data_IF_024289930035
#
_entry.id   IF_024289930035
#
_cell.length_a   1.000
_cell.length_b   1.000
_cell.length_c   1.000
_cell.angle_alpha   90.00
_cell.angle_beta   90.00
_cell.angle_gamma   90.00
#
_symmetry.space_group_name_H-M   'P 1'
#
loop_
_entity.id
_entity.type
_entity.pdbx_description
1 polymer ?
#
# COMPACT_ATOMS: atom_id res chain seq x y z
N UNK A 1 -32.34 53.14 -21.67
CA UNK A 1 -31.81 52.28 -22.62
C UNK A 1 -30.14 52.25 -22.26
N UNK A 2 -29.99 51.05 -21.44
CA UNK A 2 -28.90 51.26 -20.22
C UNK A 2 -28.66 49.72 -20.65
N UNK A 3 -27.93 49.57 -20.85
CA UNK A 3 -27.26 47.72 -21.31
C UNK A 3 -26.07 47.73 -19.87
N UNK A 4 -26.40 46.35 -19.68
CA UNK A 4 -25.97 45.62 -18.60
C UNK A 4 -24.70 45.05 -18.56
N UNK A 5 -23.41 45.10 -17.63
CA UNK A 5 -22.28 44.35 -17.70
C UNK A 5 -22.73 43.18 -16.54
N UNK A 6 -22.56 41.80 -16.90
CA UNK A 6 -21.87 40.54 -16.08
C UNK A 6 -20.35 40.03 -16.43
N UNK A 7 -20.02 40.29 -15.91
CA UNK A 7 -18.62 39.28 -15.90
C UNK A 7 -18.47 38.02 -15.33
N UNK A 8 -17.77 37.39 -16.26
CA UNK A 8 -17.29 35.73 -16.26
C UNK A 8 -16.51 35.98 -14.70
N UNK A 9 -16.39 34.89 -14.12
CA UNK A 9 -15.64 34.25 -13.27
C UNK A 9 -15.83 33.01 -13.62
N UNK A 10 -14.28 32.12 -14.29
CA UNK A 10 -14.41 30.60 -14.36
C UNK A 10 -13.06 30.41 -14.32
N UNK A 11 -12.61 30.08 -13.50
CA UNK A 11 -11.24 28.91 -13.81
C UNK A 11 -10.74 28.32 -12.50
N UNK A 12 -11.66 27.45 -12.28
CA UNK A 12 -10.89 26.52 -10.69
C UNK A 12 -11.24 24.97 -11.05
N UNK A 13 -11.88 24.15 -12.30
CA UNK A 13 -12.09 23.06 -12.52
C UNK A 13 -11.53 22.05 -13.43
N UNK A 14 -10.05 22.13 -13.55
CA UNK A 14 -9.30 21.37 -14.72
C UNK A 14 -8.24 20.25 -13.49
N UNK A 15 -8.15 20.81 -12.76
CA UNK A 15 -7.03 19.54 -11.71
C UNK A 15 -8.29 17.65 -11.49
N UNK A 16 -9.48 17.96 -11.45
CA UNK A 16 -10.08 16.68 -11.10
C UNK A 16 -10.35 15.64 -12.22
N UNK A 17 -9.46 16.01 -13.64
CA UNK A 17 -10.71 14.97 -14.43
C UNK A 17 -8.99 14.08 -14.76
N UNK A 18 -7.57 14.30 -14.25
CA UNK A 18 -6.46 13.64 -14.64
C UNK A 18 -5.91 12.72 -13.74
N UNK A 19 -6.66 12.80 -12.43
CA UNK A 19 -6.78 11.40 -11.39
C UNK A 19 -7.74 10.52 -11.76
N UNK A 20 -9.15 10.79 -12.50
CA UNK A 20 -9.88 9.31 -12.42
C UNK A 20 -9.45 8.66 -13.36
N UNK A 21 -8.66 8.56 -14.67
CA UNK A 21 -8.02 8.19 -15.68
C UNK A 21 -7.18 6.98 -15.35
N UNK A 22 -6.41 7.28 -13.92
CA UNK A 22 -5.12 6.26 -13.79
C UNK A 22 -5.75 5.31 -12.68
N UNK A 23 -6.74 5.19 -12.34
CA UNK A 23 -7.92 4.20 -11.46
C UNK A 23 -8.02 3.35 -12.21
N UNK A 24 -8.47 3.25 -13.63
CA UNK A 24 -9.40 2.71 -14.40
C UNK A 24 -8.83 1.77 -15.45
N UNK A 25 -6.86 1.99 -15.53
CA UNK A 25 -5.62 1.15 -16.26
C UNK A 25 -5.44 0.35 -15.62
N UNK A 26 -5.65 -0.38 -14.01
CA UNK A 26 -5.47 -0.94 -13.79
C UNK A 26 -6.53 -2.44 -13.44
N UNK A 27 -7.45 -2.27 -14.10
CA UNK A 27 -8.60 -3.40 -14.18
C UNK A 27 -8.11 -4.44 -15.26
N UNK A 28 -7.27 -4.62 -16.09
CA UNK A 28 -6.49 -4.87 -17.03
C UNK A 28 -5.44 -5.71 -16.75
N UNK A 29 -5.22 -6.54 -15.99
CA UNK A 29 -3.63 -8.01 -16.23
C UNK A 29 -5.00 -9.30 -16.28
N UNK A 30 -5.32 -9.58 -16.82
CA UNK A 30 -5.68 -10.68 -17.26
C UNK A 30 -4.95 -11.45 -18.46
N UNK A 31 -3.37 -11.99 -18.07
CA UNK A 31 -2.41 -12.62 -18.97
C UNK A 31 -1.41 -13.08 -18.16
N UNK A 32 -1.86 -14.05 -17.54
CA UNK A 32 -1.13 -15.52 -16.89
C UNK A 32 -0.83 -16.37 -17.49
N UNK A 33 0.27 -15.97 -18.15
CA UNK A 33 1.58 -16.37 -19.17
C UNK A 33 1.89 -17.85 -18.41
N UNK A 34 2.02 -18.97 -18.16
CA UNK A 34 2.17 -20.05 -17.33
C UNK A 34 3.39 -20.34 -17.65
N UNK A 35 4.29 -19.39 -17.04
CA UNK A 35 5.75 -19.85 -16.32
C UNK A 35 5.80 -21.05 -15.56
N UNK A 36 7.22 -21.99 -15.97
CA UNK A 36 7.08 -23.44 -15.16
C UNK A 36 7.51 -24.03 -14.13
N UNK A 37 6.80 -23.75 -13.32
CA UNK A 37 7.22 -24.54 -11.92
C UNK A 37 8.30 -23.56 -11.47
N UNK A 38 9.03 -23.10 -10.85
CA UNK A 38 9.69 -22.86 -9.75
C UNK A 38 8.99 -22.62 -8.51
N UNK A 39 9.74 -23.87 -7.67
CA UNK A 39 8.78 -24.01 -6.30
C UNK A 39 9.71 -22.85 -5.55
N UNK A 40 8.84 -22.13 -5.09
CA UNK A 40 9.97 -21.12 -4.49
C UNK A 40 9.76 -21.36 -2.95
N UNK A 41 10.54 -22.02 -1.98
CA UNK A 41 10.99 -22.40 -0.95
C UNK A 41 11.00 -20.54 -0.01
N UNK A 42 9.70 -20.61 0.41
CA UNK A 42 9.04 -19.03 1.63
C UNK A 42 10.44 -19.41 2.58
N UNK A 43 11.75 -18.39 2.96
CA UNK A 43 12.21 -18.73 3.79
C UNK A 43 11.72 -18.78 5.36
N UNK A 44 11.10 -19.83 6.25
CA UNK A 44 9.67 -20.31 6.71
C UNK A 44 9.75 -19.15 8.12
N UNK A 45 8.59 -18.82 8.40
CA UNK A 45 8.01 -18.60 9.39
C UNK A 45 8.74 -18.90 11.09
N UNK A 46 9.57 -17.91 11.30
CA UNK A 46 10.22 -18.31 12.79
C UNK A 46 9.35 -18.59 14.01
N UNK A 47 8.69 -19.77 13.62
CA UNK A 47 7.22 -20.61 14.43
C UNK A 47 7.72 -21.80 13.89
N UNK A 48 7.83 -22.93 14.36
CA UNK A 48 7.57 -24.63 14.33
C UNK A 48 6.17 -24.28 15.12
N UNK A 49 5.35 -25.01 14.16
CA UNK A 49 3.96 -25.95 15.06
C UNK A 49 4.79 -26.66 15.82
N UNK A 50 3.99 -26.93 17.33
CA UNK A 50 4.84 -27.74 18.29
C UNK A 50 5.31 -29.33 17.69
N UNK A 51 5.97 -29.86 17.74
CA UNK A 51 6.65 -31.25 16.97
C UNK A 51 5.29 -32.61 17.82
N UNK A 52 4.74 -32.94 16.82
CA UNK A 52 3.50 -34.00 17.36
C UNK A 52 4.32 -35.56 17.83
N UNK A 53 4.59 -35.58 19.12
CA UNK A 53 4.80 -36.85 19.38
C UNK A 53 3.84 -37.84 19.15
N UNK A 54 4.24 -38.84 18.22
CA UNK A 54 3.29 -39.93 17.81
C UNK A 54 3.29 -40.90 19.28
N UNK A 55 2.38 -40.50 20.24
CA UNK A 55 1.54 -42.17 21.04
C UNK A 55 0.70 -41.14 21.89
N UNK A 56 -0.72 -41.96 21.50
CA UNK A 56 -2.03 -42.03 22.29
C UNK A 56 -3.17 -42.09 21.13
N UNK A 57 -3.91 -43.14 20.80
CA UNK A 57 -5.07 -42.78 20.29
C UNK A 57 -6.17 -42.50 21.63
N UNK A 58 -6.00 -41.12 22.04
CA UNK A 58 -6.93 -40.79 22.89
C UNK A 58 -8.38 -40.54 21.65
N UNK A 59 -9.71 -40.97 22.15
CA UNK A 59 -10.61 -40.91 21.59
C UNK A 59 -11.08 -38.99 21.29
N UNK A 60 -10.47 -38.75 20.19
CA UNK A 60 -10.07 -37.11 19.46
C UNK A 60 -12.51 -37.10 19.58
N UNK A 61 -13.01 -36.19 20.60
CA UNK A 61 -14.13 -35.81 20.45
C UNK A 61 -13.69 -34.40 19.07
N UNK A 62 -14.31 -35.03 18.17
CA UNK A 62 -13.80 -33.83 16.83
C UNK A 62 -14.74 -32.51 17.31
N UNK A 63 -13.74 -31.46 17.23
CA UNK A 63 -14.32 -30.33 17.91
C UNK A 63 -15.12 -29.95 17.03
N UNK A 64 -16.16 -29.00 17.22
CA UNK A 64 -17.42 -28.50 16.10
C UNK A 64 -16.16 -27.99 14.62
N UNK A 65 -15.36 -26.65 14.74
CA UNK A 65 -14.78 -26.02 14.32
C UNK A 65 -13.94 -26.89 13.17
N UNK A 66 -13.68 -28.31 13.72
CA UNK A 66 -13.31 -29.46 12.17
C UNK A 66 -13.97 -30.44 11.67
N UNK A 67 -15.06 -30.13 12.21
CA UNK A 67 -16.69 -31.03 11.38
C UNK A 67 -17.20 -29.93 10.38
N UNK A 68 -17.50 -28.74 11.05
CA UNK A 68 -17.93 -27.14 10.22
C UNK A 68 -16.98 -26.78 8.95
N UNK A 69 -15.61 -26.73 9.13
CA UNK A 69 -14.38 -26.51 8.75
C UNK A 69 -13.66 -26.30 8.02
N UNK A 70 -13.39 -27.83 7.53
CA UNK A 70 -12.55 -29.16 7.53
C UNK A 70 -11.49 -28.18 6.74
N UNK A 71 -10.02 -28.26 7.15
CA UNK A 71 -8.95 -27.25 5.93
C UNK A 71 -8.83 -28.42 4.62
N UNK A 72 -9.05 -27.51 3.37
CA UNK A 72 -9.14 -28.56 2.49
C UNK A 72 -7.67 -28.91 2.21
N UNK A 73 -7.31 -30.27 1.97
CA UNK A 73 -6.16 -31.05 1.46
C UNK A 73 -5.16 -30.51 0.20
N UNK A 74 -6.59 -30.29 -0.40
CA UNK A 74 -6.43 -30.28 -2.00
C UNK A 74 -5.80 -28.79 -2.21
N UNK A 75 -4.37 -28.87 -3.54
CA UNK A 75 -4.26 -27.34 -3.41
C UNK A 75 -4.77 -26.82 -5.07
N UNK A 76 -6.02 -27.31 -5.32
CA UNK A 76 -6.80 -26.59 -6.21
C UNK A 76 -7.77 -25.51 -5.49
N UNK A 77 -7.69 -25.41 -4.03
CA UNK A 77 -8.66 -24.13 -3.13
C UNK A 77 -7.37 -22.91 -3.15
N UNK A 78 -8.99 -21.79 -3.56
CA UNK A 78 -8.18 -20.69 -3.21
C UNK A 78 -7.50 -20.65 -1.83
N UNK A 79 -6.24 -20.28 -2.18
CA UNK A 79 -5.57 -19.61 -0.43
C UNK A 79 -6.40 -19.37 0.62
N UNK A 80 -7.07 -18.31 0.24
CA UNK A 80 -7.43 -17.66 1.41
C UNK A 80 -8.95 -18.55 2.04
N UNK A 81 -9.64 -19.25 1.50
CA UNK A 81 -10.78 -20.32 1.63
C UNK A 81 -9.74 -21.35 2.75
N UNK A 82 -8.56 -21.85 2.38
CA UNK A 82 -7.88 -21.98 3.56
C UNK A 82 -8.15 -21.69 4.96
N UNK A 83 -7.42 -19.92 4.45
CA UNK A 83 -6.70 -19.59 5.70
C UNK A 83 -8.51 -18.89 7.05
N UNK A 84 -9.67 -18.85 5.92
CA UNK A 84 -11.16 -18.37 6.89
C UNK A 84 -10.73 -19.61 7.48
N UNK A 85 -10.89 -20.86 7.05
CA UNK A 85 -11.28 -22.43 7.32
C UNK A 85 -10.39 -22.54 8.91
N UNK A 86 -9.16 -22.42 9.30
CA UNK A 86 -8.06 -22.20 10.02
C UNK A 86 -8.23 -20.87 10.96
N UNK A 87 -9.11 -20.09 10.56
CA UNK A 87 -9.85 -18.95 11.50
C UNK A 87 -10.91 -19.24 11.99
N UNK A 88 -11.41 -19.81 11.71
CA UNK A 88 -13.04 -20.67 12.16
C UNK A 88 -12.45 -21.84 12.77
N UNK A 89 -11.94 -22.56 12.32
CA UNK A 89 -11.41 -23.56 13.35
C UNK A 89 -11.03 -23.22 15.15
N UNK A 90 -10.01 -22.11 14.88
CA UNK A 90 -9.43 -21.30 16.25
C UNK A 90 -10.28 -20.37 16.69
N UNK A 91 -10.96 -19.45 16.36
CA UNK A 91 -12.42 -18.61 17.28
C UNK A 91 -13.22 -20.07 17.43
N UNK A 92 -13.52 -21.43 16.99
CA UNK A 92 -14.56 -21.79 17.51
C UNK A 92 -14.17 -22.81 18.56
N UNK A 93 -12.61 -23.25 18.75
CA UNK A 93 -12.30 -24.30 19.56
C UNK A 93 -12.06 -23.15 20.75
N UNK A 94 -11.96 -21.49 20.72
CA UNK A 94 -11.55 -21.04 21.62
C UNK A 94 -12.82 -20.66 22.36
N UNK A 95 -13.86 -20.53 21.67
CA UNK A 95 -15.32 -20.31 22.31
C UNK A 95 -16.32 -21.39 23.09
N UNK A 96 -16.01 -22.41 22.48
CA UNK A 96 -15.91 -23.54 22.99
C UNK A 96 -15.38 -24.09 24.17
N UNK A 97 -14.15 -23.47 24.51
CA UNK A 97 -13.20 -23.88 25.43
C UNK A 97 -13.28 -23.16 26.64
N UNK A 98 -13.58 -21.46 26.18
CA UNK A 98 -13.87 -20.44 26.80
C UNK A 98 -12.76 -20.38 27.44
N UNK A 99 -11.55 -20.58 26.61
CA UNK A 99 -10.68 -20.35 26.64
C UNK A 99 -9.74 -19.25 25.69
N UNK A 100 -10.38 -18.07 25.23
CA UNK A 100 -9.82 -17.03 23.94
C UNK A 100 -8.54 -16.27 24.38
N UNK A 101 -7.79 -16.01 23.46
CA UNK A 101 -7.06 -15.05 24.01
C UNK A 101 -7.19 -13.87 23.33
N UNK A 102 -6.47 -12.84 24.13
CA UNK A 102 -6.63 -11.21 23.53
C UNK A 102 -6.60 -11.11 22.13
N UNK A 103 -8.03 -10.63 22.13
CA UNK A 103 -8.03 -10.02 20.97
C UNK A 103 -9.32 -11.19 19.96
N UNK A 104 -8.78 -12.54 19.83
CA UNK A 104 -9.24 -13.71 19.52
C UNK A 104 -10.99 -13.75 19.02
N UNK A 105 -11.82 -13.34 19.78
CA UNK A 105 -12.87 -13.26 19.94
C UNK A 105 -13.44 -11.67 18.97
N UNK A 106 -12.44 -11.25 18.71
CA UNK A 106 -12.93 -9.42 18.03
C UNK A 106 -12.14 -10.07 16.44
N UNK A 107 -13.62 -9.75 15.31
CA UNK A 107 -13.11 -9.98 13.88
C UNK A 107 -13.26 -8.18 12.62
N UNK A 108 -12.17 -9.10 11.97
CA UNK A 108 -11.90 -7.90 11.02
C UNK A 108 -12.05 -8.77 9.85
N UNK A 109 -13.52 -7.84 8.94
CA UNK A 109 -13.86 -8.49 7.52
C UNK A 109 -12.77 -8.05 6.61
N UNK A 110 -11.61 -8.52 6.06
CA UNK A 110 -10.91 -8.25 4.92
C UNK A 110 -11.56 -8.07 3.89
N UNK A 111 -12.82 -7.46 3.39
CA UNK A 111 -13.42 -7.57 2.03
C UNK A 111 -12.51 -7.27 0.54
N UNK A 112 -11.71 -5.76 1.06
CA UNK A 112 -10.75 -5.04 -0.20
C UNK A 112 -9.73 -6.57 -0.51
N UNK A 113 -9.91 -6.14 -2.13
CA UNK A 113 -9.76 -7.47 -3.07
C UNK A 113 -7.56 -6.98 -2.69
N UNK A 114 -7.27 -6.02 -2.15
CA UNK A 114 -6.02 -6.01 -2.22
C UNK A 114 -5.26 -6.98 -0.66
N UNK A 115 -6.23 -7.79 -0.22
CA UNK A 115 -5.98 -8.36 0.95
C UNK A 115 -6.02 -9.78 0.52
N UNK A 116 -6.65 -10.07 -0.49
CA UNK A 116 -6.80 -11.76 -1.47
C UNK A 116 -5.69 -11.58 -2.24
N UNK A 117 -5.24 -10.42 -2.99
CA UNK A 117 -3.96 -10.39 -3.76
C UNK A 117 -2.56 -10.26 -2.85
N UNK A 118 -2.54 -10.19 -1.68
CA UNK A 118 -1.56 -10.59 -0.91
C UNK A 118 -0.97 -12.07 -1.14
N UNK A 119 -2.16 -13.06 -0.67
CA UNK A 119 -1.97 -14.50 -1.03
C UNK A 119 -1.29 -14.97 -2.00
N UNK A 120 -1.99 -14.13 -3.49
CA UNK A 120 -1.30 -14.56 -4.76
C UNK A 120 -0.14 -13.70 -5.00
N UNK A 121 0.65 -13.43 -4.24
CA UNK A 121 2.29 -12.93 -4.40
C UNK A 121 2.21 -11.27 -4.85
N UNK A 122 0.83 -10.99 -4.73
CA UNK A 122 1.05 -8.90 -5.17
C UNK A 122 1.61 -8.17 -4.27
N UNK A 123 2.69 -7.32 -4.84
CA UNK A 123 3.82 -6.71 -4.63
C UNK A 123 3.49 -5.27 -4.64
N UNK A 124 2.75 -4.38 -5.41
CA UNK A 124 2.16 -3.03 -5.05
C UNK A 124 2.00 -2.55 -3.90
N UNK A 125 2.19 -1.54 -3.71
CA UNK A 125 1.68 -0.35 -2.47
C UNK A 125 0.59 -0.96 -2.14
N UNK A 126 -0.33 -0.93 -2.05
CA UNK A 126 -1.58 -1.65 -1.86
C UNK A 126 -1.65 -3.05 -1.17
N UNK A 127 -1.40 -3.64 -1.79
CA UNK A 127 -0.88 -4.83 -1.27
C UNK A 127 0.11 -5.15 -0.16
N UNK A 128 1.13 -4.23 0.03
CA UNK A 128 2.70 -4.41 0.75
C UNK A 128 1.30 -3.76 2.10
N UNK A 129 0.66 -2.61 1.98
CA UNK A 129 0.14 -1.86 2.50
C UNK A 129 -0.90 -3.34 3.28
N UNK A 130 -1.88 -4.04 2.90
CA UNK A 130 -2.68 -4.89 3.07
C UNK A 130 -1.84 -5.91 3.80
N UNK A 131 -1.00 -6.35 3.34
CA UNK A 131 0.24 -7.58 3.95
C UNK A 131 0.34 -6.79 5.58
N UNK A 132 0.85 -5.69 5.34
CA UNK A 132 1.13 -5.29 6.61
C UNK A 132 0.47 -5.02 7.43
N UNK A 133 -1.13 -5.06 6.88
CA UNK A 133 -2.32 -4.57 8.49
C UNK A 133 -2.55 -6.32 8.50
N UNK A 134 -2.65 -7.29 7.55
CA UNK A 134 -3.08 -8.96 8.10
C UNK A 134 -1.22 -9.15 9.11
N UNK A 135 -0.46 -8.85 8.61
CA UNK A 135 0.85 -9.13 10.06
C UNK A 135 0.22 -8.19 11.40
N UNK A 136 -0.32 -7.27 11.58
CA UNK A 136 -0.50 -6.24 12.55
C UNK A 136 -1.32 -7.26 12.98
N UNK A 137 -2.60 -7.78 12.40
CA UNK A 137 -4.09 -8.10 12.87
C UNK A 137 -3.62 -9.46 13.73
N UNK A 138 -2.61 -10.56 13.05
CA UNK A 138 -2.18 -11.43 13.50
C UNK A 138 -0.87 -11.48 14.75
N UNK A 139 -0.27 -10.41 14.99
CA UNK A 139 0.62 -9.71 15.99
C UNK A 139 0.13 -9.40 17.36
N UNK A 140 -1.53 -9.05 17.07
CA UNK A 140 -2.02 -8.82 18.13
C UNK A 140 -3.40 -9.27 18.33
N UNK A 141 -2.85 -10.51 18.08
CA UNK A 141 -3.97 -11.64 18.18
C UNK A 141 -5.59 -11.56 17.92
N UNK A 142 -5.80 -10.46 16.58
CA UNK A 142 -7.41 -10.20 16.29
C UNK A 142 -7.75 -11.88 15.31
N UNK A 143 -8.84 -12.33 15.10
CA UNK A 143 -9.31 -13.01 14.14
C UNK A 143 -10.05 -12.11 13.02
N UNK A 144 -9.44 -12.55 11.96
CA UNK A 144 -9.62 -11.86 10.45
C UNK A 144 -10.18 -13.05 9.34
N UNK A 145 -11.01 -12.70 8.81
CA UNK A 145 -11.55 -13.82 7.57
C UNK A 145 -11.80 -12.31 6.46
N UNK A 146 -10.83 -13.41 5.10
CA UNK A 146 -11.45 -12.44 3.80
C UNK A 146 -12.74 -12.89 3.41
N UNK A 147 -12.63 -12.00 2.73
CA UNK A 147 -13.81 -11.92 1.44
C UNK A 147 -13.85 -11.70 -0.08
N UNK A 148 -15.34 -12.02 -0.76
CA UNK A 148 -14.41 -12.27 -2.01
C UNK A 148 -15.69 -11.32 -2.88
N UNK A 149 -17.21 -10.96 -2.41
CA UNK A 149 -17.85 -10.21 -2.16
C UNK A 149 -19.14 -9.73 -1.35
N UNK A 150 -19.62 -8.89 -1.52
CA UNK A 150 -20.66 -8.11 -0.33
C UNK A 150 -21.88 -8.79 0.49
N UNK A 151 -22.26 -9.98 -0.40
CA UNK A 151 -22.80 -11.02 0.07
C UNK A 151 -22.30 -11.95 0.98
N UNK A 152 -20.84 -12.16 0.82
CA UNK A 152 -20.07 -13.52 1.62
C UNK A 152 -19.89 -12.53 3.05
N UNK A 153 -19.47 -10.93 2.88
CA UNK A 153 -19.42 -10.34 3.72
C UNK A 153 -20.62 -9.98 4.58
N UNK A 154 -21.28 -9.96 3.86
CA UNK A 154 -23.25 -9.33 5.03
C UNK A 154 -22.70 -11.26 5.78
N UNK A 155 -22.92 -12.27 4.66
CA UNK A 155 -22.99 -13.97 5.85
C UNK A 155 -22.03 -14.02 6.90
N UNK A 156 -20.98 -13.49 6.50
CA UNK A 156 -20.11 -13.50 7.54
C UNK A 156 -20.33 -12.36 9.06
N UNK A 157 -20.70 -11.20 8.69
CA UNK A 157 -21.24 -10.15 9.49
C UNK A 157 -22.56 -10.61 10.30
N UNK A 158 -23.58 -11.41 9.96
CA UNK A 158 -24.85 -12.14 10.49
C UNK A 158 -24.38 -12.87 11.17
N UNK A 159 -23.44 -13.69 10.84
CA UNK A 159 -22.76 -15.12 12.18
C UNK A 159 -22.46 -14.63 13.31
N UNK A 160 -21.78 -13.48 13.19
CA UNK A 160 -20.93 -12.74 14.38
C UNK A 160 -21.19 -11.45 14.36
N UNK A 161 -22.53 -10.55 14.77
CA UNK A 161 -22.74 -9.28 14.77
C UNK A 161 -21.92 -8.68 15.76
N UNK A 162 -21.96 -9.10 16.82
CA UNK A 162 -20.82 -8.74 17.91
C UNK A 162 -19.55 -8.71 17.79
N UNK A 163 -18.72 -9.94 17.45
CA UNK A 163 -17.70 -9.78 17.97
C UNK A 163 -16.99 -8.93 15.99
N UNK A 164 -17.82 -9.12 15.54
CA UNK A 164 -16.99 -7.88 14.04
C UNK A 164 -17.09 -6.38 14.48
N UNK A 165 -15.46 -5.83 14.85
CA UNK A 165 -14.86 -4.40 15.20
C UNK A 165 -15.08 -3.96 13.69
N UNK A 166 -14.39 -4.50 12.33
CA UNK A 166 -14.61 -3.51 11.24
C UNK A 166 -14.78 -4.37 10.21
N UNK A 167 -14.58 -3.92 9.26
CA UNK A 167 -15.11 -4.14 7.51
C UNK A 167 -13.90 -3.08 7.08
N UNK A 168 -13.20 -3.88 6.57
CA UNK A 168 -12.13 -3.08 5.74
C UNK A 168 -12.49 -3.12 3.97
N UNK A 169 -13.03 -2.43 3.20
CA UNK A 169 -13.27 -2.72 2.00
C UNK A 169 -12.70 -1.44 0.85
N UNK A 170 -12.74 -1.71 -0.49
CA UNK A 170 -12.34 -0.71 -0.67
C UNK A 170 -13.29 0.38 -1.20
N UNK A 171 -13.05 1.61 -1.66
CA UNK A 171 -13.76 2.69 -1.71
C UNK A 171 -15.09 3.10 -2.56
N UNK A 172 -15.01 2.26 -3.67
CA UNK A 172 -16.18 1.96 -4.75
C UNK A 172 -17.09 0.92 -3.99
N UNK A 173 -16.83 0.02 -3.00
CA UNK A 173 -17.31 -0.77 -1.99
C UNK A 173 -18.22 -0.04 -0.62
N UNK A 174 -17.34 0.45 -0.23
CA UNK A 174 -17.52 1.32 1.21
C UNK A 174 -19.10 2.59 0.56
N UNK A 175 -18.82 3.02 -0.94
CA UNK A 175 -19.97 3.74 -1.44
C UNK A 175 -21.36 3.26 -2.05
N UNK A 176 -20.56 1.95 -2.40
CA UNK A 176 -21.94 0.95 -2.56
C UNK A 176 -22.80 0.35 -1.43
N UNK A 177 -22.14 0.02 -0.18
CA UNK A 177 -22.35 -1.00 0.98
C UNK A 177 -23.21 -0.02 1.36
N UNK A 178 -23.02 1.53 1.93
CA UNK A 178 -23.80 2.90 2.21
C UNK A 178 -25.23 3.17 1.87
N UNK A 179 -25.17 2.92 0.36
CA UNK A 179 -26.43 3.67 -0.15
C UNK A 179 -27.11 2.10 -0.36
N UNK A 180 -27.03 1.13 -0.01
CA UNK A 180 -27.50 -0.18 -0.11
C UNK A 180 -28.07 -0.99 0.99
N UNK A 181 -29.62 -0.40 1.55
CA UNK A 181 -30.10 -0.27 2.81
C UNK A 181 -30.87 -1.66 2.67
N UNK A 182 -31.19 -2.58 1.88
CA UNK A 182 -31.46 -3.84 1.59
C UNK A 182 -30.33 -4.88 2.11
N UNK A 183 -29.41 -5.10 1.42
CA UNK A 183 -28.19 -6.14 1.21
C UNK A 183 -27.06 -5.92 2.01
N UNK A 184 -26.88 -4.65 2.10
CA UNK A 184 -25.23 -4.19 2.80
C UNK A 184 -25.73 -3.12 4.44
N UNK A 185 -25.93 -2.26 4.43
CA UNK A 185 -26.33 -1.07 5.10
C UNK A 185 -27.23 -1.66 6.46
N UNK A 186 -26.96 -1.21 7.59
CA UNK A 186 -27.93 -1.71 8.72
C UNK A 186 -29.27 -0.32 8.80
N UNK A 187 -30.44 -1.12 8.42
CA UNK A 187 -31.19 -0.60 8.11
C UNK A 187 -32.60 -0.78 9.17
N UNK A 188 -33.26 -0.06 9.90
CA UNK A 188 -34.52 -0.59 10.63
C UNK A 188 -35.71 -1.49 10.37
N UNK A 189 -35.89 -0.85 9.17
CA UNK A 189 -37.05 -0.76 8.48
C UNK A 189 -36.28 -2.45 7.08
N UNK A 190 -35.31 -2.21 6.37
CA UNK A 190 -34.82 -2.94 5.75
C UNK A 190 -34.00 -3.84 5.82
N UNK A 191 -33.33 -3.73 6.79
CA UNK A 191 -31.73 -4.36 6.80
C UNK A 191 -31.27 -4.17 8.22
N UNK A 192 -32.21 -5.02 8.91
CA UNK A 192 -32.14 -4.87 10.53
C UNK A 192 -30.72 -5.77 11.35
N UNK A 193 -30.59 -6.44 10.05
CA UNK A 193 -29.19 -7.27 10.44
C UNK A 193 -27.45 -7.57 9.42
N UNK A 194 -28.49 -5.55 8.79
CA UNK A 194 -27.24 -5.14 8.29
C UNK A 194 -25.56 -4.73 8.80
N UNK A 195 -24.89 -4.38 8.30
CA UNK A 195 -23.78 -3.99 8.88
C UNK A 195 -24.09 -2.32 9.06
N UNK A 196 -23.61 -1.92 10.58
CA UNK A 196 -23.45 -0.45 10.91
C UNK A 196 -22.79 0.53 10.24
N UNK A 197 -22.65 1.45 9.26
CA UNK A 197 -21.92 2.36 8.55
C UNK A 197 -20.53 2.30 9.31
N UNK A 198 -20.46 3.28 10.51
CA UNK A 198 -20.03 3.24 11.55
C UNK A 198 -18.87 2.16 11.57
N UNK A 199 -18.84 0.91 10.85
CA UNK A 199 -17.94 -0.29 11.12
C UNK A 199 -17.50 -0.65 9.83
N UNK A 200 -18.14 0.19 8.59
CA UNK A 200 -17.19 -0.05 7.52
C UNK A 200 -15.81 1.11 7.21
N UNK A 201 -14.58 0.51 6.81
CA UNK A 201 -13.54 1.79 6.64
C UNK A 201 -13.56 1.19 5.67
N UNK A 202 -13.01 2.58 4.57
CA UNK A 202 -12.56 2.43 3.02
C UNK A 202 -10.91 2.14 3.28
N UNK A 203 -10.67 1.16 2.69
CA UNK A 203 -8.82 0.95 2.79
C UNK A 203 -8.66 1.95 1.03
N UNK A 204 -8.29 2.92 1.63
CA UNK A 204 -7.95 4.22 -0.01
C UNK A 204 -6.31 4.27 0.52
N UNK A 205 -6.21 4.37 -0.95
CA UNK A 205 -4.40 4.33 -0.76
C UNK A 205 -4.17 6.17 -0.74
N UNK A 206 -5.31 6.76 -1.50
CA UNK A 206 -4.86 8.37 -1.43
C UNK A 206 -5.20 9.41 -0.64
N UNK A 207 -5.36 10.51 -0.46
CA UNK A 207 -5.51 11.27 0.46
C UNK A 207 -6.90 11.84 0.45
N UNK A 208 -7.58 12.52 -0.05
CA UNK A 208 -9.08 12.41 -0.48
C UNK A 208 -9.79 11.55 0.21
N UNK A 209 -10.76 11.88 0.67
CA UNK A 209 -11.71 11.20 1.83
C UNK A 209 -12.33 10.35 0.74
N UNK A 210 -12.75 8.84 1.33
CA UNK A 210 -13.18 7.99 0.06
C UNK A 210 -14.23 6.80 0.43
N UNK A 211 -15.09 7.52 1.56
CA UNK A 211 -15.89 7.10 2.20
C UNK A 211 -16.99 8.25 3.08
N UNK A 212 -18.34 7.48 2.80
CA UNK A 212 -19.25 8.34 3.10
C UNK A 212 -19.42 9.01 4.29
N UNK A 213 -18.84 8.41 5.47
CA UNK A 213 -18.80 8.97 6.72
C UNK A 213 -17.28 10.23 6.43
N UNK A 214 -16.47 9.85 5.49
CA UNK A 214 -15.81 11.16 5.88
C UNK A 214 -14.19 10.47 5.85
N UNK A 215 -13.65 11.74 6.40
CA UNK A 215 -12.10 11.25 6.26
C UNK A 215 -11.91 9.94 7.80
N UNK A 216 -12.36 10.26 8.86
CA UNK A 216 -11.96 9.55 10.21
C UNK A 216 -12.45 8.07 9.55
N UNK A 217 -13.47 7.79 8.60
CA UNK A 217 -13.33 6.39 8.04
C UNK A 217 -12.62 6.00 6.62
N UNK A 218 -11.93 6.93 6.26
CA UNK A 218 -11.13 6.21 5.32
C UNK A 218 -9.48 6.10 5.60
N UNK A 219 -9.36 5.23 6.02
CA UNK A 219 -7.64 4.50 6.02
C UNK A 219 -6.90 4.94 5.10
N UNK A 220 -5.25 5.37 5.21
CA UNK A 220 -4.62 5.60 4.32
C UNK A 220 -3.27 4.86 4.66
N UNK A 221 -2.51 5.20 3.55
CA UNK A 221 -0.57 4.20 3.92
C UNK A 221 0.02 4.90 4.11
N UNK A 222 -0.27 6.78 4.39
CA UNK A 222 0.89 7.12 4.41
C UNK A 222 0.36 8.64 5.53
N UNK A 223 0.72 9.16 6.30
CA UNK A 223 0.43 10.51 7.03
C UNK A 223 -0.16 11.83 6.46
N UNK A 224 -1.47 11.76 5.51
CA UNK A 224 -1.07 13.26 4.22
C UNK A 224 -1.66 14.26 5.23
N UNK A 225 -1.89 14.08 6.45
CA UNK A 225 -2.07 15.45 7.60
C UNK A 225 -0.65 16.05 8.10
N UNK A 226 0.46 15.65 7.79
CA UNK A 226 1.76 15.97 7.87
C UNK A 226 2.04 17.07 6.93
N UNK A 227 1.15 16.98 5.86
CA UNK A 227 1.82 17.51 4.42
C UNK A 227 0.80 18.33 3.90
N UNK A 228 -0.45 18.44 4.81
CA UNK A 228 -1.46 19.07 4.53
C UNK A 228 -2.37 18.89 3.16
N UNK A 229 -2.32 17.39 2.88
CA UNK A 229 -2.72 16.42 1.43
C UNK A 229 -4.01 15.95 2.01
N UNK A 230 -4.71 16.16 3.28
CA UNK A 230 -5.75 14.66 3.87
C UNK A 230 -6.05 14.98 5.33
N UNK A 231 -6.80 14.65 5.62
CA UNK A 231 -6.88 13.94 7.13
C UNK A 231 -7.47 12.62 7.49
N UNK A 232 -7.47 11.90 6.26
CA UNK A 232 -8.04 10.86 6.37
C UNK A 232 -7.74 9.84 7.51
N UNK A 233 -7.75 9.10 8.27
CA UNK A 233 -6.67 8.31 9.37
C UNK A 233 -5.76 7.06 8.81
N UNK A 234 -4.37 7.67 9.37
CA UNK A 234 -3.50 7.57 9.07
C UNK A 234 -3.05 5.63 9.81
N UNK A 235 -3.10 4.56 9.07
CA UNK A 235 -2.75 3.20 9.69
C UNK A 235 -1.17 3.25 9.23
N UNK A 236 -0.80 3.27 7.67
CA UNK A 236 0.56 3.23 7.07
C UNK A 236 0.53 1.51 7.35
N UNK A 237 1.89 1.22 6.83
CA UNK A 237 2.73 0.13 6.18
C UNK A 237 3.97 -0.45 6.81
N UNK A 238 4.29 -1.47 6.82
CA UNK A 238 5.64 -1.74 7.40
C UNK A 238 6.89 -2.51 5.82
N UNK A 239 7.91 -1.94 6.18
CA UNK A 239 9.04 -2.48 5.24
C UNK A 239 10.17 -2.83 6.02
N UNK A 240 9.69 -3.53 7.48
CA UNK A 240 10.88 -4.47 8.00
C UNK A 240 11.00 -5.32 7.97
N UNK A 241 9.95 -6.18 7.54
CA UNK A 241 10.47 -7.48 6.75
C UNK A 241 10.99 -8.01 5.66
N UNK A 242 10.75 -7.25 4.89
CA UNK A 242 11.21 -6.95 3.18
C UNK A 242 12.92 -6.36 3.82
N UNK A 243 13.32 -5.65 4.54
CA UNK A 243 14.25 -5.09 4.94
C UNK A 243 15.14 -6.46 5.31
N UNK A 244 14.79 -6.65 6.94
CA UNK A 244 15.42 -7.61 7.42
C UNK A 244 15.51 -9.10 6.69
N UNK A 245 14.95 -9.29 5.62
CA UNK A 245 14.92 -10.60 4.53
C UNK A 245 16.41 -10.13 3.67
N UNK A 246 16.82 -9.11 3.44
CA UNK A 246 17.73 -8.56 2.58
C UNK A 246 19.22 -8.57 3.54
N UNK A 247 20.78 -8.94 3.10
CA UNK A 247 22.11 -8.91 3.94
C UNK A 247 22.53 -6.80 3.28
N UNK A 248 22.73 -6.13 4.74
CA UNK A 248 22.82 -4.96 4.48
C UNK A 248 24.66 -5.27 3.77
N UNK A 249 24.51 -4.40 2.67
CA UNK A 249 25.81 -4.16 1.93
C UNK A 249 26.41 -2.92 2.21
N UNK A 250 27.63 -2.76 2.91
CA UNK A 250 28.46 -1.47 2.72
C UNK A 250 28.95 -1.39 1.98
N UNK A 251 28.42 0.60 1.66
CA UNK A 251 28.45 1.15 0.05
C UNK A 251 30.03 1.12 -0.16
N UNK A 252 30.80 1.02 0.14
CA UNK A 252 32.34 0.58 -0.51
C UNK A 252 32.46 -0.64 -0.93
N UNK A 253 31.29 -1.69 -0.66
CA UNK A 253 31.09 -3.22 -1.69
C UNK A 253 30.55 -2.90 -2.47
N UNK A 254 29.64 -1.39 -2.60
CA UNK A 254 28.57 -1.53 -3.85
C UNK A 254 29.40 -1.28 -5.01
N UNK A 255 28.87 -1.73 -6.16
CA UNK A 255 29.03 -1.24 -7.89
C UNK A 255 28.74 0.06 -7.76
N UNK A 256 29.53 1.47 -8.61
CA UNK A 256 29.18 2.80 -8.76
C UNK A 256 27.65 2.58 -10.18
N UNK A 257 26.85 2.02 -9.27
CA UNK A 257 25.46 1.89 -9.60
C UNK A 257 24.28 2.70 -9.26
N UNK A 258 22.92 3.22 -9.90
CA UNK A 258 22.00 3.71 -9.29
C UNK A 258 20.76 3.27 -9.67
N UNK A 259 19.86 2.52 -9.46
CA UNK A 259 18.58 1.95 -9.13
C UNK A 259 17.90 2.99 -9.94
N UNK A 260 17.06 3.13 -11.54
CA UNK A 260 16.20 4.14 -11.54
C UNK A 260 14.88 3.34 -10.78
N UNK A 261 14.18 4.36 -10.13
CA UNK A 261 12.43 3.83 -9.91
C UNK A 261 11.17 4.47 -10.95
N UNK A 262 11.54 2.76 -12.32
CA UNK A 262 10.22 3.50 -13.41
C UNK A 262 9.81 2.03 -13.47
N UNK A 263 8.62 1.59 -13.60
CA UNK A 263 8.12 0.55 -13.50
C UNK A 263 7.52 0.06 -14.80
N UNK A 264 7.29 1.47 -15.63
CA UNK A 264 6.99 1.26 -17.14
C UNK A 264 7.90 2.36 -17.63
N UNK A 265 8.11 1.87 -19.25
CA UNK A 265 8.90 2.37 -20.47
C UNK A 265 8.44 3.70 -20.64
N UNK A 266 7.17 3.83 -20.31
CA UNK A 266 6.37 4.91 -20.44
C UNK A 266 6.78 6.06 -19.17
N UNK A 267 7.20 5.58 -18.59
CA UNK A 267 8.17 6.41 -17.50
C UNK A 267 9.31 7.54 -17.83
N UNK A 268 9.69 7.56 -19.54
CA UNK A 268 10.58 7.86 -19.56
C UNK A 268 10.32 9.29 -20.63
N UNK A 269 8.98 8.64 -20.94
CA UNK A 269 8.50 9.52 -22.05
C UNK A 269 7.98 11.02 -21.53
N UNK A 270 8.24 12.00 -22.06
CA UNK A 270 7.56 13.27 -21.39
C UNK A 270 6.30 13.46 -21.04
N UNK A 271 5.58 12.94 -21.72
CA UNK A 271 3.40 12.41 -21.59
C UNK A 271 3.35 12.08 -20.17
N UNK A 272 4.35 11.50 -19.53
CA UNK A 272 4.12 10.79 -17.95
C UNK A 272 5.15 11.84 -17.00
N UNK A 273 5.23 12.96 -17.39
CA UNK A 273 5.78 13.68 -16.56
C UNK A 273 7.37 13.63 -16.04
N UNK A 274 8.41 12.75 -17.06
CA UNK A 274 9.41 12.43 -16.64
C UNK A 274 10.14 13.71 -15.94
N UNK A 275 10.61 13.24 -14.61
CA UNK A 275 11.74 14.32 -14.31
C UNK A 275 12.74 14.74 -15.13
N UNK A 276 13.24 13.82 -15.46
CA UNK A 276 15.07 13.91 -16.07
C UNK A 276 14.66 13.51 -17.57
N UNK A 277 15.74 14.46 -18.06
CA UNK A 277 16.08 13.82 -20.36
C UNK A 277 16.93 12.56 -19.74
N UNK A 278 17.30 12.03 -20.90
CA UNK A 278 17.99 11.45 -20.85
C UNK A 278 19.56 12.10 -21.10
N UNK A 279 19.70 13.34 -21.86
CA UNK A 279 21.06 14.34 -21.60
C UNK A 279 21.90 14.89 -20.10
N UNK A 280 20.43 15.05 -19.13
CA UNK A 280 20.71 14.83 -17.87
C UNK A 280 21.76 13.31 -16.96
N UNK A 281 21.05 12.49 -17.35
CA UNK A 281 21.43 11.40 -17.30
C UNK A 281 23.43 11.00 -17.42
N UNK A 282 23.96 11.55 -19.07
CA UNK A 282 24.28 11.41 -19.42
C UNK A 282 25.12 12.59 -18.87
N UNK A 283 24.94 13.30 -18.47
CA UNK A 283 25.85 14.43 -18.06
C UNK A 283 26.49 13.75 -16.50
N UNK A 284 25.44 13.37 -15.44
CA UNK A 284 25.66 12.98 -14.48
C UNK A 284 26.87 11.43 -14.68
N UNK A 285 26.62 10.76 -15.73
CA UNK A 285 27.71 9.48 -15.61
C UNK A 285 28.73 10.12 -16.56
N UNK A 286 29.21 11.35 -17.29
CA UNK A 286 30.15 12.15 -17.42
C UNK A 286 30.56 12.55 -16.04
N UNK A 287 30.33 12.90 -15.48
CA UNK A 287 30.39 13.79 -14.15
C UNK A 287 30.69 12.86 -12.57
N UNK A 288 30.28 11.57 -12.62
CA UNK A 288 30.17 10.60 -11.91
C UNK A 288 30.77 9.56 -11.89
N UNK A 289 30.68 8.69 -13.20
CA UNK A 289 30.98 7.15 -13.54
C UNK A 289 30.19 6.64 -13.25
N UNK A 290 29.04 7.10 -13.38
CA UNK A 290 28.00 5.95 -12.32
C UNK A 290 26.84 5.37 -13.44
N UNK A 291 26.52 4.30 -13.39
CA UNK A 291 25.68 3.78 -14.32
C UNK A 291 24.35 3.25 -13.83
N UNK A 292 23.47 2.82 -14.92
CA UNK A 292 21.94 3.08 -14.68
C UNK A 292 21.35 1.79 -14.94
N UNK A 293 20.58 1.47 -13.60
CA UNK A 293 20.17 -0.22 -13.34
C UNK A 293 18.50 0.00 -13.55
N UNK A 294 17.86 -0.60 -14.03
CA UNK A 294 16.25 -0.50 -13.89
C UNK A 294 15.60 -1.63 -14.20
N UNK A 295 14.34 -2.43 -13.92
CA UNK A 295 13.61 -3.69 -13.98
C UNK A 295 12.17 -2.77 -14.37
N UNK A 296 12.28 -2.47 -15.48
CA UNK A 296 10.78 -1.76 -16.96
C UNK A 296 10.02 -3.03 -17.65
N UNK A 297 8.97 -2.82 -17.71
CA UNK A 297 7.86 -3.39 -18.61
C UNK A 297 7.63 -2.34 -19.55
N UNK A 298 7.70 -2.94 -20.76
CA UNK A 298 7.74 -2.22 -22.15
C UNK A 298 5.74 -2.05 -22.19
N UNK A 299 4.95 -1.06 -21.80
CA UNK A 299 3.94 -0.66 -22.29
C UNK A 299 3.47 -0.07 -23.25
N UNK A 300 4.65 -0.04 -23.72
CA UNK A 300 4.29 1.47 -25.22
C UNK A 300 4.27 0.48 -25.92
N UNK A 301 3.97 -0.57 -26.29
CA UNK A 301 3.60 -1.48 -27.39
C UNK A 301 2.14 -1.76 -27.42
N UNK A 302 1.40 -1.32 -26.73
CA UNK A 302 -0.26 -1.35 -26.66
C UNK A 302 -0.53 0.09 -27.60
N UNK A 303 0.22 0.92 -27.94
CA UNK A 303 -0.05 2.00 -28.59
C UNK A 303 -0.68 3.40 -28.30
N UNK A 304 -1.12 2.99 -26.54
CA UNK A 304 -1.32 4.01 -25.66
C UNK A 304 -0.48 5.41 -25.61
N UNK A 305 0.93 4.90 -25.50
CA UNK A 305 2.36 5.60 -25.08
C UNK A 305 2.97 5.51 -26.72
N UNK A 306 3.58 6.42 -26.70
CA UNK A 306 4.92 7.04 -27.46
C UNK A 306 5.71 5.71 -27.84
N UNK A 307 6.18 4.81 -28.05
CA UNK A 307 7.31 4.27 -28.16
C UNK A 307 8.43 4.72 -27.36
N UNK A 308 8.74 4.04 -26.23
CA UNK A 308 10.19 4.51 -25.46
C UNK A 308 10.80 3.07 -25.69
N UNK A 309 12.08 3.48 -26.01
CA UNK A 309 13.44 2.78 -25.59
C UNK A 309 13.93 3.02 -24.46
N UNK A 310 14.92 2.51 -23.86
CA UNK A 310 15.95 2.67 -22.75
C UNK A 310 17.20 2.92 -23.05
N UNK A 311 17.78 3.67 -23.01
CA UNK A 311 19.24 4.39 -23.64
C UNK A 311 20.19 3.30 -23.59
N UNK A 312 21.02 3.00 -24.68
CA UNK A 312 21.95 1.75 -24.29
C UNK A 312 23.14 1.73 -23.24
N UNK A 313 23.09 2.68 -22.67
CA UNK A 313 24.09 2.67 -21.87
C UNK A 313 23.25 2.48 -20.06
N UNK A 314 21.99 1.81 -20.78
CA UNK A 314 20.80 1.67 -19.38
C UNK A 314 21.10 0.15 -19.04
N UNK A 315 21.15 -0.34 -17.57
CA UNK A 315 20.86 -1.96 -18.03
C UNK A 315 19.94 -2.26 -17.73
N UNK A 316 18.44 -2.51 -18.34
CA UNK A 316 17.54 -2.75 -18.30
C UNK A 316 17.44 -4.56 -18.16
N UNK A 317 16.35 -4.95 -16.68
CA UNK A 317 15.92 -6.49 -16.23
C UNK A 317 14.60 -6.65 -16.98
N UNK A 318 14.07 -5.77 -17.42
CA UNK A 318 12.64 -6.21 -18.08
C UNK A 318 11.69 -6.13 -16.57
N UNK A 319 10.80 -7.15 -16.45
CA UNK A 319 10.18 -7.39 -15.22
C UNK A 319 10.77 -8.41 -14.40
N UNK A 320 11.16 -8.41 -13.42
CA UNK A 320 11.45 -8.96 -12.72
C UNK A 320 10.76 -9.27 -11.32
N UNK A 321 10.71 -10.44 -10.57
CA UNK A 321 10.64 -10.81 -9.35
C UNK A 321 11.37 -10.25 -8.50
N UNK A 322 10.72 -9.77 -7.32
CA UNK A 322 10.91 -9.46 -5.79
C UNK A 322 12.05 -9.06 -5.38
N UNK A 323 12.63 -9.93 -5.11
CA UNK A 323 13.69 -10.84 -4.71
C UNK A 323 14.99 -10.40 -5.29
N UNK A 324 15.11 -10.52 -6.84
CA UNK A 324 15.81 -10.09 -7.43
C UNK A 324 15.58 -8.36 -7.59
N UNK A 325 14.87 -7.99 -7.63
CA UNK A 325 14.72 -6.50 -7.08
C UNK A 325 15.66 -5.81 -5.98
N UNK A 326 14.90 -6.31 -4.66
CA UNK A 326 15.68 -6.09 -3.74
C UNK A 326 17.19 -6.61 -3.82
N UNK A 327 17.94 -7.99 -4.22
CA UNK A 327 19.19 -8.15 -4.38
C UNK A 327 19.73 -6.69 -5.34
N UNK A 328 19.44 -6.39 -6.63
CA UNK A 328 19.79 -5.23 -7.41
C UNK A 328 19.56 -3.57 -6.96
N UNK A 329 18.59 -3.65 -6.13
CA UNK A 329 18.53 -2.13 -4.96
C UNK A 329 19.48 -2.29 -3.78
N UNK A 330 19.54 -3.33 -3.16
CA UNK A 330 21.07 -3.41 -2.12
C UNK A 330 22.63 -3.19 -2.51
N UNK A 331 22.35 -3.82 -3.88
CA UNK A 331 23.87 -3.18 -4.95
C UNK A 331 24.22 -1.89 -5.35
N UNK A 332 22.65 -0.85 -5.32
CA UNK A 332 23.01 0.35 -5.46
C UNK A 332 23.63 1.19 -4.69
N UNK A 333 23.69 2.48 -5.08
CA UNK A 333 25.09 3.45 -4.73
C UNK A 333 23.81 4.91 -3.87
N UNK A 334 22.65 5.04 -4.82
CA UNK A 334 21.72 5.60 -4.98
C UNK A 334 19.95 4.96 -5.64
N UNK A 335 19.48 4.89 -5.05
CA UNK A 335 17.66 5.18 -6.01
C UNK A 335 17.15 6.49 -6.50
N UNK A 336 17.21 6.65 -7.88
CA UNK A 336 16.37 7.65 -8.59
C UNK A 336 15.10 7.79 -8.89
N UNK A 337 14.44 8.38 -8.60
CA UNK A 337 12.98 8.65 -8.89
C UNK A 337 12.64 9.08 -10.17
N UNK A 338 12.15 9.06 -10.78
CA UNK A 338 11.86 9.14 -12.54
C UNK A 338 10.70 10.54 -12.47
N UNK A 339 10.14 10.46 -11.69
CA UNK A 339 8.65 11.30 -11.14
C UNK A 339 7.44 10.60 -11.40
N UNK A 340 7.48 9.07 -11.50
CA UNK A 340 6.31 8.34 -11.54
C UNK A 340 7.35 6.69 -11.01
N UNK A 341 6.40 5.88 -10.65
CA UNK A 341 5.08 6.50 -10.04
C UNK A 341 5.10 7.04 -8.75
N UNK A 342 3.79 8.01 -8.15
CA UNK A 342 3.50 8.59 -7.04
C UNK A 342 3.96 8.18 -5.59
N UNK A 343 4.25 8.21 -4.29
CA UNK A 343 3.91 7.44 -3.30
C UNK A 343 4.34 6.45 -3.36
N UNK A 344 5.62 5.55 -3.58
CA UNK A 344 5.60 4.26 -3.83
C UNK A 344 6.03 3.72 -2.55
N UNK A 345 5.78 2.33 -2.21
CA UNK A 345 6.97 2.27 -1.05
C UNK A 345 8.52 2.21 -1.13
N UNK A 346 8.94 2.18 -2.54
CA UNK A 346 10.07 1.47 -3.05
C UNK A 346 11.32 2.45 -2.44
N UNK A 347 10.99 3.98 -2.01
CA UNK A 347 11.93 4.58 -1.28
C UNK A 347 11.92 4.52 -0.23
N UNK A 348 10.85 3.74 0.57
CA UNK A 348 11.66 3.37 1.72
C UNK A 348 12.16 2.27 2.01
N UNK A 349 11.66 1.24 0.93
CA UNK A 349 12.35 -0.13 0.55
C UNK A 349 13.98 0.50 0.36
N UNK A 350 14.54 1.43 -0.19
CA UNK A 350 16.09 1.67 -0.83
C UNK A 350 16.59 2.56 0.67
N UNK A 351 16.31 3.04 1.33
CA UNK A 351 16.16 3.41 2.87
C UNK A 351 16.88 2.46 3.78
N UNK A 352 15.98 1.49 3.80
CA UNK A 352 16.21 0.34 4.73
C UNK A 352 17.42 -0.52 4.36
N UNK A 353 17.63 -0.59 3.04
CA UNK A 353 18.72 -1.14 2.55
C UNK A 353 20.10 -0.02 2.78
N UNK A 354 19.81 0.92 3.40
CA UNK A 354 20.97 2.18 3.80
C UNK A 354 21.32 2.83 1.87
N UNK A 355 20.51 2.67 0.88
CA UNK A 355 20.10 3.24 -0.35
C UNK A 355 19.54 4.66 -0.08
N UNK A 356 20.37 5.86 -0.58
CA UNK A 356 19.62 7.25 -0.48
C UNK A 356 18.74 7.10 -1.44
N UNK A 357 17.47 8.26 -1.51
CA UNK A 357 16.57 8.15 -2.40
C UNK A 357 17.17 10.08 -3.09
N UNK A 358 17.10 9.83 -4.33
CA UNK A 358 16.65 11.22 -5.34
C UNK A 358 15.12 11.33 -5.71
N UNK A 359 14.36 12.34 -4.97
CA UNK A 359 13.08 12.86 -4.78
C UNK A 359 12.77 13.94 -6.26
N UNK A 360 12.30 13.91 -7.03
CA UNK A 360 12.12 14.67 -7.92
C UNK A 360 11.50 15.41 -7.39
N UNK A 361 10.76 16.99 -7.38
CA UNK A 361 9.90 18.03 -7.00
C UNK A 361 10.03 18.25 -8.51
N UNK A 362 8.84 17.85 -9.11
CA UNK A 362 7.74 18.21 -10.17
C UNK A 362 7.23 19.66 -10.86
N UNK A 363 6.81 20.02 -9.66
CA UNK A 363 6.22 21.19 -9.41
C UNK A 363 6.31 22.02 -8.36
N UNK A 364 6.59 23.19 -8.50
CA UNK A 364 7.00 24.06 -7.38
C UNK A 364 6.40 25.50 -7.37
N UNK A 365 6.33 26.46 -6.92
CA UNK A 365 6.38 27.82 -7.00
C UNK A 365 7.99 28.09 -7.17
N UNK A 366 7.73 28.87 -8.49
CA UNK A 366 9.20 29.34 -9.37
C UNK A 366 10.00 30.88 -8.03
N UNK A 367 9.16 31.67 -7.74
CA UNK A 367 9.34 32.91 -6.85
C UNK A 367 9.67 32.34 -5.90
N UNK A 368 8.89 31.52 -5.00
CA UNK A 368 9.75 30.75 -3.77
C UNK A 368 9.99 29.30 -3.69
N UNK A 369 11.01 29.13 -4.17
CA UNK A 369 11.04 27.61 -4.52
C UNK A 369 11.31 27.10 -3.16
N UNK A 370 11.96 27.98 -1.91
CA UNK A 370 11.96 26.76 -0.71
C UNK A 370 10.51 26.67 0.50
N UNK A 371 9.63 27.18 -0.27
CA UNK A 371 8.14 27.18 0.29
C UNK A 371 7.36 25.41 -0.33
N UNK A 372 8.11 24.38 0.67
CA UNK A 372 7.36 22.88 0.45
C UNK A 372 6.12 23.01 0.12
N UNK A 373 5.32 23.80 0.64
CA UNK A 373 3.70 23.53 0.73
C UNK A 373 3.25 24.02 -0.17
N UNK A 374 4.28 24.49 -2.04
CA UNK A 374 3.49 24.37 -2.94
C UNK A 374 4.32 23.30 -3.71
N UNK A 375 5.00 22.15 -2.95
CA UNK A 375 5.85 21.12 -3.77
C UNK A 375 4.63 20.00 -4.52
N UNK A 376 4.85 19.75 -5.67
CA UNK A 376 4.41 18.91 -5.96
C UNK A 376 5.85 17.47 -5.81
N UNK A 377 5.95 16.42 -5.10
CA UNK A 377 6.85 16.10 -5.57
C UNK A 377 6.61 14.34 -5.80
N UNK A 378 7.61 13.29 -6.39
CA UNK A 378 7.19 11.83 -6.59
C UNK A 378 6.75 11.29 -5.20
N UNK A 379 7.40 11.91 -4.01
CA UNK A 379 7.13 11.15 -3.00
C UNK A 379 6.65 12.30 -1.84
N UNK A 380 5.68 12.54 -1.75
CA UNK A 380 5.69 14.09 -0.81
C UNK A 380 5.60 13.98 0.77
N UNK A 381 5.78 12.77 1.14
CA UNK A 381 6.15 12.09 2.51
C UNK A 381 7.94 12.60 2.69
N UNK A 382 8.35 12.09 1.73
CA UNK A 382 9.90 11.77 1.88
C UNK A 382 10.81 12.82 1.85
N UNK A 383 10.16 14.19 1.51
CA UNK A 383 10.35 15.04 1.31
C UNK A 383 10.72 15.93 2.46
N UNK A 384 9.65 15.57 3.59
CA UNK A 384 10.93 15.59 5.32
C UNK A 384 11.57 15.18 5.42
N UNK A 385 12.18 14.14 4.99
CA UNK A 385 13.40 13.65 5.51
C UNK A 385 14.42 14.57 4.51
N UNK A 386 15.41 14.62 5.03
CA UNK A 386 16.81 15.69 4.50
C UNK A 386 17.85 15.19 4.17
N UNK A 387 18.62 15.11 3.31
CA UNK A 387 20.05 14.78 3.35
C UNK A 387 20.72 14.32 4.65
N UNK A 388 21.01 13.25 5.14
CA UNK A 388 21.58 11.84 3.85
C UNK A 388 20.69 11.14 3.14
N UNK A 389 19.81 10.81 3.58
CA UNK A 389 18.72 9.90 3.63
C UNK A 389 17.65 10.88 2.01
N UNK A 390 17.39 11.82 1.64
CA UNK A 390 16.62 12.18 0.82
C UNK A 390 17.14 13.54 0.48
N UNK A 391 16.96 13.39 -1.02
CA UNK A 391 17.67 14.29 -1.72
C UNK A 391 16.61 14.75 -2.55
N UNK A 392 15.49 15.75 -2.18
CA UNK A 392 14.96 16.65 -3.11
C UNK A 392 15.49 17.24 -4.38
N UNK A 393 15.10 17.69 -5.60
CA UNK A 393 15.92 18.16 -6.65
C UNK A 393 14.54 18.38 -7.33
N UNK A 394 14.98 19.46 -8.25
CA UNK A 394 13.19 20.39 -8.83
C UNK A 394 14.10 19.80 -10.37
N UNK A 395 12.70 19.19 -10.83
CA UNK A 395 12.33 18.94 -12.68
C UNK A 395 13.56 19.72 -13.16
N UNK A 396 14.12 18.98 -14.03
CA UNK A 396 14.95 19.62 -14.72
C UNK A 396 16.38 20.27 -14.46
N UNK A 397 16.55 20.21 -12.79
CA UNK A 397 17.94 20.78 -12.78
C UNK A 397 18.88 19.74 -12.48
N UNK A 398 19.80 20.23 -14.05
CA UNK A 398 21.02 19.43 -14.24
C UNK A 398 22.23 19.28 -13.11
N UNK A 399 22.25 20.69 -12.49
CA UNK A 399 23.02 21.05 -11.85
C UNK A 399 22.61 19.91 -10.21
N UNK A 400 21.87 20.28 -9.71
CA UNK A 400 21.00 19.57 -8.59
C UNK A 400 21.35 18.51 -8.60
N UNK A 401 20.77 17.91 -10.09
CA UNK A 401 20.41 16.42 -10.05
C UNK A 401 22.35 15.71 -9.70
N UNK A 402 23.13 16.23 -10.85
CA UNK A 402 24.55 15.47 -10.44
C UNK A 402 25.21 16.22 -9.40
N UNK A 403 24.56 16.97 -8.39
CA UNK A 403 25.46 17.05 -7.38
C UNK A 403 24.41 16.08 -6.37
N UNK A 404 23.32 15.88 -6.63
CA UNK A 404 22.81 15.59 -5.41
C UNK A 404 23.12 13.31 -5.33
N UNK A 405 24.15 12.75 -6.51
CA UNK A 405 24.27 11.58 -6.89
C UNK A 405 25.87 11.69 -6.23
N UNK A 406 26.55 12.96 -6.41
CA UNK A 406 27.63 12.75 -6.02
C UNK A 406 27.43 13.27 -4.33
N UNK A 407 26.92 13.74 -3.99
CA UNK A 407 26.66 13.81 -2.43
C UNK A 407 25.76 12.47 -2.18
N UNK A 408 25.15 11.76 -2.66
CA UNK A 408 24.88 10.47 -2.28
C UNK A 408 25.93 9.65 -1.96
N UNK A 409 26.62 9.29 -2.88
CA UNK A 409 27.42 8.33 -3.31
C UNK A 409 28.96 9.40 -1.86
N UNK A 410 28.79 9.87 -1.64
CA UNK A 410 29.60 10.68 -0.36
C UNK A 410 29.63 10.61 0.42
N UNK A 411 28.34 10.60 0.84
CA UNK A 411 27.61 10.66 2.35
C UNK A 411 26.90 9.10 2.80
N UNK A 412 27.59 8.03 2.54
CA UNK A 412 26.70 6.88 2.63
C UNK A 412 26.01 6.62 3.61
N UNK A 413 24.57 6.13 3.66
CA UNK A 413 23.79 6.07 4.90
C UNK A 413 23.62 4.49 5.25
N UNK A 414 23.60 4.48 6.67
CA UNK A 414 23.18 2.87 7.26
C UNK A 414 21.97 2.41 6.83
N UNK A 415 21.47 1.22 7.27
CA UNK A 415 19.87 1.12 6.85
C UNK A 415 19.37 1.77 8.05
N UNK A 416 18.18 2.47 7.27
CA UNK A 416 17.21 3.07 7.59
C UNK A 416 15.59 2.91 7.89
N UNK A 417 15.26 2.11 8.71
CA UNK A 417 13.53 2.44 8.81
C UNK A 417 12.87 3.15 9.44
N UNK A 418 12.09 4.01 8.85
CA UNK A 418 11.61 5.08 10.09
C UNK A 418 10.47 4.88 10.95
N UNK A 419 10.41 5.01 12.35
CA UNK A 419 9.70 4.92 13.25
C UNK A 419 8.35 4.41 13.00
N UNK A 420 7.61 4.99 12.00
CA UNK A 420 6.45 5.08 11.76
C UNK A 420 6.05 3.82 10.83
N UNK A 421 7.11 3.40 9.90
CA UNK A 421 7.35 2.37 8.97
C UNK A 421 7.41 1.02 9.78
N UNK A 422 7.92 0.51 11.04
CA UNK A 422 7.93 -0.32 11.78
C UNK A 422 6.97 -0.95 12.13
N UNK A 423 6.79 -2.22 12.25
CA UNK A 423 5.48 -3.35 12.24
C UNK A 423 4.85 -2.59 14.10
N UNK A 424 5.88 -2.04 14.94
CA UNK A 424 5.32 -1.73 16.50
C UNK A 424 4.39 -0.87 16.44
N UNK A 425 4.66 0.01 15.24
CA UNK A 425 4.03 1.50 15.14
C UNK A 425 2.66 1.02 14.58
N UNK A 426 2.77 0.21 13.30
CA UNK A 426 1.41 -0.33 12.79
C UNK A 426 0.82 -1.22 13.61
N UNK A 427 1.14 -1.76 14.36
CA UNK A 427 0.15 -2.53 15.23
C UNK A 427 0.06 -1.50 16.24
N UNK A 428 0.03 -0.41 16.57
CA UNK A 428 -0.10 0.54 17.92
C UNK A 428 -1.60 1.14 16.85
N UNK A 429 -1.06 1.80 15.68
CA UNK A 429 -2.27 2.59 15.16
C UNK A 429 -3.45 1.50 15.12
N UNK A 430 -3.01 0.32 14.59
CA UNK A 430 -4.39 -0.71 14.13
C UNK A 430 -5.27 -0.43 15.27
N UNK A 431 -4.52 -1.33 16.55
CA UNK A 431 -4.96 -1.77 17.93
C UNK A 431 -5.85 -0.16 18.10
N UNK A 432 -5.23 0.81 18.10
CA UNK A 432 -6.18 2.00 18.57
C UNK A 432 -7.48 2.70 17.49
N UNK A 433 -7.20 2.11 16.90
CA UNK A 433 -8.50 2.20 15.23
C UNK A 433 -9.80 0.84 15.42
N UNK A 434 -8.97 0.11 16.06
CA UNK A 434 -9.75 -1.07 16.24
C UNK A 434 -10.54 -1.07 17.39
N UNK A 435 -9.97 -0.40 18.40
CA UNK A 435 -10.39 -0.36 19.75
C UNK A 435 -11.23 1.35 20.05
N UNK A 436 -11.59 1.72 19.18
CA UNK A 436 -11.91 3.19 18.93
C UNK A 436 -13.88 2.92 18.95
N UNK A 437 -14.36 3.53 19.72
CA UNK A 437 -16.06 3.78 20.11
C UNK A 437 -16.32 4.36 18.82
N UNK A 438 -16.55 3.76 17.50
CA UNK A 438 -16.67 4.67 16.26
C UNK A 438 -17.99 4.55 16.63
N UNK A 439 -18.98 4.21 16.84
CA UNK A 439 -20.55 4.00 17.45
C UNK A 439 -20.64 5.58 17.79
N UNK A 440 -19.81 6.14 18.66
CA UNK A 440 -19.99 7.15 19.78
C UNK A 440 -19.48 8.14 18.18
N UNK A 441 -18.39 7.86 17.54
CA UNK A 441 -17.83 8.81 16.68
C UNK A 441 -18.59 9.27 15.73
N UNK A 442 -18.90 8.34 14.91
CA UNK A 442 -20.34 8.54 13.98
C UNK A 442 -21.69 9.27 14.81
N UNK A 443 -22.20 9.39 15.97
CA UNK A 443 -23.25 9.52 16.39
C UNK A 443 -23.13 11.05 16.43
N UNK A 444 -21.95 11.39 16.71
CA UNK A 444 -21.02 12.92 17.07
C UNK A 444 -20.64 13.81 15.52
N UNK A 445 -20.50 13.02 14.93
CA UNK A 445 -20.50 13.37 13.45
C UNK A 445 -22.29 14.07 12.66
N UNK A 446 -23.22 13.15 13.49
CA UNK A 446 -24.46 13.08 12.97
C UNK A 446 -24.91 14.86 13.55
N UNK A 447 -24.52 14.90 14.70
CA UNK A 447 -24.86 15.67 15.57
C UNK A 447 -24.52 16.86 14.92
N UNK A 448 -23.17 17.05 14.80
CA UNK A 448 -22.20 18.42 14.32
C UNK A 448 -22.94 18.50 12.98
N UNK A 449 -22.98 17.72 12.22
CA UNK A 449 -23.79 18.48 10.84
C UNK A 449 -25.16 18.64 11.00
N UNK A 450 -26.29 18.18 11.92
CA UNK A 450 -27.32 18.68 12.10
C UNK A 450 -27.10 20.47 12.45
N UNK A 451 -26.58 20.79 13.27
CA UNK A 451 -26.20 22.16 14.46
C UNK A 451 -25.53 23.02 13.09
N UNK A 452 -24.77 22.70 11.93
CA UNK A 452 -24.41 23.03 10.61
C UNK A 452 -25.47 23.91 9.61
N UNK A 453 -26.49 22.93 9.54
CA UNK A 453 -28.09 22.74 8.57
C UNK A 453 -28.56 23.95 8.84
#
# INVERSE_FOLDING_TARGET
>A
MAVLAYGHVASFYRIGLVFIAICTGWLWMGGMSSSPNLRFKIPGHPHPPPSFSSSRLSVSTNKLGDVLFPVPLSTGASPWVRDNHLMFQSLFDCLESFDCHANQTKIVLLASMHFRFVLLGGVGGEQIWAKSTIDALQNLGYTYFYTSSPGQTMQLYQMFPGLVKAVLVDDEEAERCFHDTEGCTFSEEKNPTGIPPWKVFSFAFWSNPANPLGHQWTLAPENYERIGLGHNTYLGYSIEFACRAQPFIPHSKRENQAYILAKLLSFFTPQRDRAWSPAIFDAATTATGIQYMIGATNDTLQGEWPAAELPSNYIGFGRIGQSVFFDKLSRARVLIGMGNPFTSPTPYDALCLGVPFINPVLQWDKENPSDKSQWVSQHSLLELLEPPYVYNVFKDDLEGFVKAIQDAISHPIQSFVPEQMRMPSIERRLGAILEKDWQREAALQTLLKQERG
#
